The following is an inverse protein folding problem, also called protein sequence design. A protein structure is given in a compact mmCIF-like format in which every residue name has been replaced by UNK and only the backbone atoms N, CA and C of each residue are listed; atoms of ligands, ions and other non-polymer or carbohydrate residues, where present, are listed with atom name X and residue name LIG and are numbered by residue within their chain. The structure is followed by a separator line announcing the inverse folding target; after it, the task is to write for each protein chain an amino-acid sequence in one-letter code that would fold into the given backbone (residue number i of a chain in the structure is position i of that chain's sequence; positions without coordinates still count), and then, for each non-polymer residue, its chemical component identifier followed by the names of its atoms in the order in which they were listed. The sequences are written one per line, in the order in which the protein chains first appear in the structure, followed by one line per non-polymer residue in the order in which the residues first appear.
data_IF_540966675645
#
_entry.id   IF_540966675645
#
_cell.length_a   1.000
_cell.length_b   1.000
_cell.length_c   1.000
_cell.angle_alpha   90.00
_cell.angle_beta   90.00
_cell.angle_gamma   90.00
#
_symmetry.space_group_name_H-M   'P 1'
#
loop_
_entity.id
_entity.type
_entity.pdbx_description
1 polymer ?
#
# COMPACT_ATOMS: atom_id res chain seq x y z
N UNK A 1 6.85 67.86 12.70
CA UNK A 1 7.76 67.04 12.39
C UNK A 1 7.62 65.76 12.85
N UNK A 2 7.56 66.11 14.34
CA UNK A 2 7.64 64.85 15.32
C UNK A 2 6.67 63.77 14.68
N UNK A 3 5.23 63.83 14.38
CA UNK A 3 4.15 62.92 14.19
C UNK A 3 4.29 62.09 12.39
N UNK A 4 4.99 62.60 12.25
CA UNK A 4 5.56 61.71 10.97
C UNK A 4 6.56 60.92 11.25
N UNK A 5 7.07 61.03 12.36
CA UNK A 5 8.13 60.36 12.91
C UNK A 5 7.79 59.23 13.57
N UNK A 6 7.23 59.60 14.49
CA UNK A 6 6.19 58.15 15.42
C UNK A 6 5.56 57.78 14.30
N UNK A 7 4.62 57.87 13.24
CA UNK A 7 3.78 57.19 11.72
C UNK A 7 4.90 55.97 11.48
N UNK A 8 5.87 57.02 11.33
CA UNK A 8 6.74 55.57 10.76
C UNK A 8 7.87 54.68 11.59
N UNK A 9 8.11 55.14 12.79
CA UNK A 9 8.44 53.76 13.85
C UNK A 9 7.42 53.06 14.00
N UNK A 10 6.10 53.31 14.14
CA UNK A 10 4.68 52.68 14.21
C UNK A 10 4.57 51.63 13.24
N UNK A 11 4.85 51.61 12.22
CA UNK A 11 4.76 51.66 10.71
C UNK A 11 5.88 50.31 10.21
N UNK A 12 6.74 50.44 10.65
CA UNK A 12 8.07 49.92 10.88
C UNK A 12 8.19 48.88 11.84
N UNK A 13 7.76 48.94 13.44
CA UNK A 13 7.01 48.08 14.18
C UNK A 13 6.49 47.11 13.78
N UNK A 14 4.96 47.00 12.94
CA UNK A 14 4.21 46.45 12.63
C UNK A 14 4.87 45.80 11.32
N UNK A 15 5.48 46.04 10.82
CA UNK A 15 6.23 45.52 9.37
C UNK A 15 7.32 44.34 10.26
N UNK A 16 7.74 44.68 11.28
CA UNK A 16 8.84 43.74 12.03
C UNK A 16 8.24 42.87 12.71
N UNK A 17 6.83 42.83 13.33
CA UNK A 17 6.06 42.18 14.05
C UNK A 17 5.27 40.71 13.05
N UNK A 18 5.13 41.81 12.00
CA UNK A 18 4.41 40.56 10.82
C UNK A 18 5.74 39.92 10.72
N UNK A 19 6.76 39.64 10.43
CA UNK A 19 7.96 39.48 10.16
C UNK A 19 8.21 38.26 11.27
N UNK A 20 7.78 38.81 12.53
CA UNK A 20 8.76 38.06 13.45
C UNK A 20 6.85 36.89 13.95
N UNK A 21 6.35 36.83 13.46
CA UNK A 21 5.31 35.85 12.88
C UNK A 21 5.65 34.24 12.28
N UNK A 22 6.13 33.84 13.75
CA UNK A 22 7.00 32.19 13.59
C UNK A 22 5.68 31.64 12.56
N UNK A 23 5.97 30.60 11.73
CA UNK A 23 5.03 29.56 11.26
C UNK A 23 4.27 28.85 11.93
N UNK A 24 3.08 29.18 12.45
CA UNK A 24 2.97 28.03 12.83
C UNK A 24 2.22 26.80 12.27
N UNK A 25 3.75 25.79 12.36
CA UNK A 25 3.12 24.86 11.09
C UNK A 25 2.70 23.54 12.37
N UNK A 26 1.07 23.95 11.60
CA UNK A 26 0.38 23.00 12.41
C UNK A 26 1.10 21.47 12.66
N UNK A 27 0.68 20.83 13.53
CA UNK A 27 1.93 19.79 13.50
C UNK A 27 0.87 18.82 13.19
N UNK A 28 0.45 18.55 11.68
CA UNK A 28 -0.44 17.22 11.11
C UNK A 28 0.44 16.12 11.80
N UNK A 29 -0.27 15.41 11.61
CA UNK A 29 -0.11 13.98 11.46
C UNK A 29 1.24 13.70 10.49
N UNK A 30 2.11 13.27 10.79
CA UNK A 30 3.15 12.84 9.70
C UNK A 30 2.45 12.26 8.61
N UNK A 31 2.36 12.06 7.46
CA UNK A 31 1.87 11.33 6.76
C UNK A 31 2.94 9.68 6.80
N UNK A 32 2.16 8.45 6.89
CA UNK A 32 2.52 7.08 7.13
C UNK A 32 3.74 6.62 5.85
N UNK A 33 5.03 7.11 5.75
CA UNK A 33 5.92 7.01 4.77
C UNK A 33 5.39 5.44 3.65
N UNK A 34 5.78 5.27 2.82
CA UNK A 34 5.65 4.17 2.02
C UNK A 34 7.08 3.25 2.92
N UNK A 35 6.56 2.14 2.72
CA UNK A 35 7.76 0.83 3.08
C UNK A 35 9.21 1.08 2.80
N UNK A 36 9.05 1.67 1.24
CA UNK A 36 10.86 1.93 0.77
C UNK A 36 10.95 2.99 1.54
N UNK A 37 10.62 4.16 2.57
CA UNK A 37 10.90 5.37 3.29
C UNK A 37 11.86 6.55 2.71
N UNK A 38 11.11 6.47 1.34
CA UNK A 38 12.39 7.54 0.13
C UNK A 38 12.26 8.83 1.00
N UNK A 39 13.62 9.66 0.52
CA UNK A 39 14.23 11.27 0.93
C UNK A 39 13.22 12.30 0.82
N UNK A 40 12.94 13.22 1.72
CA UNK A 40 12.36 14.15 1.76
C UNK A 40 12.44 14.98 0.67
N UNK A 41 11.45 15.34 -0.06
CA UNK A 41 11.32 15.73 -1.36
C UNK A 41 11.18 15.31 -2.71
N UNK A 42 11.76 14.15 -2.56
CA UNK A 42 11.88 13.16 -3.65
C UNK A 42 9.80 12.54 -3.91
N UNK A 43 9.11 13.30 -4.69
CA UNK A 43 7.78 13.20 -4.67
C UNK A 43 7.11 12.25 -5.25
N UNK A 44 8.27 11.91 -6.56
CA UNK A 44 8.39 10.54 -7.22
C UNK A 44 8.11 9.34 -6.72
N UNK A 45 9.69 9.29 -5.98
CA UNK A 45 9.70 7.85 -4.98
C UNK A 45 8.72 7.24 -4.42
N UNK A 46 8.03 8.49 -3.77
CA UNK A 46 6.89 8.77 -2.90
C UNK A 46 5.93 7.86 -3.00
N UNK A 47 5.43 8.67 -4.74
CA UNK A 47 4.46 7.76 -5.11
C UNK A 47 4.35 6.30 -5.57
N UNK A 48 5.89 6.44 -5.97
CA UNK A 48 5.80 5.02 -6.46
C UNK A 48 5.69 4.00 -5.31
N UNK A 49 6.37 4.53 -4.07
CA UNK A 49 6.18 3.72 -2.96
C UNK A 49 4.64 2.96 -2.67
N UNK A 50 3.96 4.54 -2.59
CA UNK A 50 2.48 3.96 -2.06
C UNK A 50 1.89 3.02 -3.55
N UNK A 51 2.41 3.41 -4.81
CA UNK A 51 1.73 2.09 -5.93
C UNK A 51 2.52 0.74 -5.66
N UNK A 52 3.51 0.56 -5.19
CA UNK A 52 4.38 -0.68 -4.58
C UNK A 52 3.49 -1.65 -3.09
N UNK A 53 3.07 -0.37 -2.34
CA UNK A 53 2.44 -1.10 -1.33
C UNK A 53 1.15 -1.27 -1.43
N UNK A 54 0.47 -0.66 -2.53
CA UNK A 54 -0.96 -0.44 -2.57
C UNK A 54 -0.91 -1.92 -3.89
N UNK A 55 -0.28 -1.90 -4.62
CA UNK A 55 0.18 -3.62 -5.57
C UNK A 55 0.12 -4.24 -4.50
N UNK A 56 0.98 -4.73 -3.58
CA UNK A 56 1.66 -6.17 -2.95
C UNK A 56 0.38 -6.10 -2.31
N UNK A 57 -0.32 -4.98 -1.58
CA UNK A 57 -1.37 -5.74 -0.70
C UNK A 57 -2.40 -6.41 -1.73
N UNK A 58 -2.87 -5.58 -2.80
CA UNK A 58 -3.97 -6.02 -3.73
C UNK A 58 -3.56 -7.52 -3.96
N UNK A 59 -2.14 -8.06 -4.98
CA UNK A 59 -1.58 -8.86 -5.18
C UNK A 59 -1.97 -10.06 -4.29
N UNK A 60 -1.54 -9.29 -2.83
CA UNK A 60 -1.56 -10.67 -1.54
C UNK A 60 -3.19 -10.97 -1.71
N UNK A 61 -4.35 -10.02 -1.42
CA UNK A 61 -5.81 -10.44 -1.40
C UNK A 61 -6.39 -11.42 -2.71
N UNK A 62 -5.69 -11.31 -3.81
CA UNK A 62 -6.22 -12.07 -5.04
C UNK A 62 -5.75 -13.52 -5.07
N UNK A 63 -4.30 -13.24 -4.34
CA UNK A 63 -3.91 -14.68 -4.14
C UNK A 63 -4.74 -15.61 -3.02
N UNK A 64 -5.02 -14.70 -2.11
CA UNK A 64 -6.08 -15.40 -1.02
C UNK A 64 -7.27 -15.96 -1.73
N UNK A 65 -7.99 -14.80 -2.61
CA UNK A 65 -9.41 -15.17 -3.30
C UNK A 65 -8.95 -16.68 -4.07
N UNK A 66 -8.26 -17.20 -4.60
CA UNK A 66 -7.75 -17.60 -5.89
C UNK A 66 -7.81 -19.00 -5.07
N UNK A 67 -6.92 -18.67 -3.75
CA UNK A 67 -6.90 -19.96 -2.51
C UNK A 67 -7.93 -20.62 -2.13
N UNK A 68 -8.48 -19.69 -1.92
CA UNK A 68 -10.29 -20.11 -1.62
C UNK A 68 -11.56 -20.63 -2.51
N UNK A 69 -10.70 -20.24 -3.64
CA UNK A 69 -11.48 -20.41 -4.46
C UNK A 69 -11.34 -22.95 -5.32
N UNK A 70 -9.94 -22.92 -5.47
CA UNK A 70 -9.24 -23.71 -5.56
C UNK A 70 -9.51 -24.88 -4.34
N UNK A 71 -9.38 -24.49 -2.87
CA UNK A 71 -10.32 -24.96 -1.93
C UNK A 71 -11.67 -25.26 -2.02
N UNK A 72 -12.79 -24.42 -2.60
CA UNK A 72 -13.58 -24.69 -2.57
C UNK A 72 -13.57 -25.78 -4.14
N UNK A 73 -13.58 -25.63 -4.80
CA UNK A 73 -13.26 -26.57 -5.88
C UNK A 73 -12.79 -28.55 -5.48
N UNK A 74 -11.65 -28.14 -4.49
CA UNK A 74 -11.53 -29.06 -3.90
C UNK A 74 -12.37 -30.51 -2.75
N UNK A 75 -13.40 -29.47 -2.01
CA UNK A 75 -14.49 -29.55 -1.53
C UNK A 75 -15.19 -30.38 -2.07
N UNK A 76 -15.88 -29.89 -3.36
CA UNK A 76 -16.55 -30.55 -4.35
C UNK A 76 -16.43 -31.44 -4.86
N UNK A 77 -14.82 -31.53 -5.22
CA UNK A 77 -14.90 -32.78 -6.15
C UNK A 77 -14.59 -33.72 -4.93
N UNK A 78 -14.28 -33.89 -3.63
CA UNK A 78 -14.06 -34.99 -2.83
C UNK A 78 -15.23 -35.09 -2.20
N UNK A 79 -15.78 -34.47 -2.07
CA UNK A 79 -17.54 -34.90 -1.84
C UNK A 79 -18.53 -35.93 -2.96
N UNK A 80 -18.23 -35.43 -4.28
CA UNK A 80 -18.62 -36.04 -5.59
C UNK A 80 -17.52 -37.44 -5.69
N UNK A 81 -16.17 -37.66 -5.17
CA UNK A 81 -15.38 -39.07 -5.42
C UNK A 81 -16.32 -39.60 -3.84
N UNK A 82 -16.59 -38.99 -2.90
CA UNK A 82 -17.63 -39.95 -2.01
C UNK A 82 -18.34 -40.99 -2.32
N UNK A 83 -19.00 -39.87 -3.23
CA UNK A 83 -20.41 -40.47 -3.61
C UNK A 83 -20.39 -41.62 -4.80
N UNK A 84 -19.06 -42.07 -5.54
CA UNK A 84 -18.48 -42.45 -6.37
C UNK A 84 -18.97 -41.37 -7.76
N UNK A 85 -18.81 -40.77 -7.70
CA UNK A 85 -19.37 -39.99 -8.67
C UNK A 85 -18.26 -39.31 -9.71
N UNK A 86 -16.67 -39.61 -8.78
CA UNK A 86 -15.77 -38.90 -9.56
C UNK A 86 -14.30 -39.97 -8.84
N UNK A 87 -13.55 -39.95 -9.27
CA UNK A 87 -12.36 -41.08 -8.99
C UNK A 87 -11.55 -40.37 -8.58
N UNK A 88 -11.42 -41.04 -7.25
CA UNK A 88 -9.65 -40.33 -6.17
C UNK A 88 -8.74 -39.69 -7.08
N UNK A 89 -8.29 -40.37 -8.02
CA UNK A 89 -7.42 -40.01 -8.35
C UNK A 89 -7.72 -38.57 -9.21
N UNK A 90 -9.20 -37.75 -9.59
CA UNK A 90 -9.44 -36.32 -9.71
C UNK A 90 -8.90 -35.69 -8.76
N UNK A 91 -9.75 -36.48 -7.62
CA UNK A 91 -9.15 -35.39 -6.02
C UNK A 91 -7.89 -35.14 -6.12
N UNK A 92 -6.68 -35.95 -6.19
CA UNK A 92 -5.35 -36.03 -5.66
C UNK A 92 -4.73 -34.87 -7.00
N UNK A 93 -5.45 -34.70 -8.07
CA UNK A 93 -4.34 -33.96 -9.29
C UNK A 93 -5.05 -32.91 -9.12
N UNK A 94 -6.30 -32.97 -9.03
CA UNK A 94 -6.94 -31.01 -8.29
C UNK A 94 -6.21 -30.62 -6.82
N UNK A 95 -5.67 -31.46 -6.08
CA UNK A 95 -4.54 -31.26 -4.70
C UNK A 95 -3.58 -31.04 -5.29
N UNK A 96 -2.53 -31.26 -6.03
CA UNK A 96 -1.32 -31.53 -6.88
C UNK A 96 -1.41 -29.77 -7.94
N UNK A 97 -2.38 -29.88 -8.73
CA UNK A 97 -2.34 -28.58 -9.44
C UNK A 97 -2.78 -27.34 -8.84
N UNK A 98 -3.56 -27.48 -8.35
CA UNK A 98 -3.61 -26.52 -7.04
C UNK A 98 -2.62 -25.74 -6.10
N UNK A 99 -1.84 -27.13 -5.56
CA UNK A 99 -0.84 -26.20 -4.67
C UNK A 99 0.51 -25.84 -6.06
N UNK A 100 0.50 -26.31 -7.12
CA UNK A 100 1.40 -25.87 -7.49
C UNK A 100 0.91 -24.56 -7.96
N UNK A 101 -0.54 -24.12 -8.61
CA UNK A 101 -1.17 -22.87 -9.13
C UNK A 101 -0.54 -21.65 -7.96
N UNK A 102 -0.68 -22.19 -6.13
CA UNK A 102 -0.27 -21.50 -5.62
C UNK A 102 0.91 -21.00 -5.18
N UNK A 103 1.93 -21.43 -5.63
CA UNK A 103 3.38 -21.79 -5.34
C UNK A 103 3.75 -20.46 -6.63
N UNK A 104 3.46 -21.24 -7.69
CA UNK A 104 3.92 -19.80 -8.74
C UNK A 104 2.87 -18.49 -8.49
N UNK A 105 1.28 -18.52 -8.20
CA UNK A 105 1.32 -17.30 -7.64
C UNK A 105 1.85 -16.50 -6.68
N UNK A 106 2.14 -17.17 -5.53
CA UNK A 106 2.96 -16.72 -4.70
C UNK A 106 4.44 -16.30 -5.25
N UNK A 107 5.09 -16.65 -6.17
CA UNK A 107 6.52 -16.43 -6.54
C UNK A 107 6.53 -15.32 -7.45
N UNK A 108 5.50 -15.49 -8.68
CA UNK A 108 4.93 -14.25 -9.02
C UNK A 108 4.95 -12.83 -8.44
N UNK A 109 4.45 -13.20 -7.29
CA UNK A 109 3.71 -11.60 -6.26
C UNK A 109 5.66 -10.90 -5.70
N UNK A 110 6.35 -12.01 -5.08
CA UNK A 110 7.49 -12.12 -4.62
C UNK A 110 8.61 -11.36 -5.73
N UNK A 111 8.29 -11.87 -6.61
CA UNK A 111 9.22 -11.08 -8.31
C UNK A 111 8.76 -9.93 -8.34
N UNK A 112 7.44 -9.57 -8.48
CA UNK A 112 6.66 -8.48 -9.01
C UNK A 112 7.24 -7.43 -7.68
N UNK A 113 7.34 -7.73 -6.63
CA UNK A 113 7.39 -7.10 -5.25
C UNK A 113 9.00 -6.32 -5.43
N UNK A 114 9.99 -7.41 -6.16
CA UNK A 114 11.42 -7.11 -6.49
C UNK A 114 11.42 -6.46 -7.06
N UNK A 115 10.74 -5.53 -8.24
CA UNK A 115 10.72 -5.15 -9.63
C UNK A 115 10.47 -3.43 -9.72
N UNK A 116 9.18 -3.70 -9.24
CA UNK A 116 8.73 -2.08 -8.59
C UNK A 116 9.00 -1.71 -7.00
#
# INVERSE_FOLDING_TARGET
MMKKAVKRVVTAAGLLAVTASQSVLAALPTPVAPSTAPAAGDWIALISGYIKDGGLVLGLAIAVLGFLWIAYLGFAKFNEARQGKAEWAEVGVLGIVGAIVLIFASYLLTEAAGVI
#
